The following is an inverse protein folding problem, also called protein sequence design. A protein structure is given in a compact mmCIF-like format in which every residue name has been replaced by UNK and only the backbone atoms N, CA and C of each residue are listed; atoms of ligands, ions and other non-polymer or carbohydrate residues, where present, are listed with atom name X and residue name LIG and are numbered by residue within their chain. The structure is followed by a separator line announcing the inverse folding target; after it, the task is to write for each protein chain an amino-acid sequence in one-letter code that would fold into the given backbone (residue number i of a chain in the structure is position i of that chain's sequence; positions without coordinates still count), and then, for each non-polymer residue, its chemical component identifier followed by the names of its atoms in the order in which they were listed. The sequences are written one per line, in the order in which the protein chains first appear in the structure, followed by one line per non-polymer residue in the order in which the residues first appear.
data_IF_233803741434
#
_entry.id   IF_233803741434
#
_cell.length_a   1.000
_cell.length_b   1.000
_cell.length_c   1.000
_cell.angle_alpha   90.00
_cell.angle_beta   90.00
_cell.angle_gamma   90.00
#
_symmetry.space_group_name_H-M   'P 1'
#
loop_
_entity.id
_entity.type
_entity.pdbx_description
1 polymer ?
#
# COMPACT_ATOMS: atom_id res chain seq x y z
N UNK A 1 8.79 -20.98 49.75
CA UNK A 1 7.55 -20.29 49.39
C UNK A 1 7.35 -20.29 47.54
N UNK A 2 6.56 -21.23 47.07
CA UNK A 2 6.47 -21.49 45.45
C UNK A 2 4.85 -21.01 45.42
N UNK A 3 5.42 -19.92 44.80
CA UNK A 3 3.99 -19.41 43.80
C UNK A 3 3.97 -20.20 42.70
N UNK A 4 2.67 -20.50 42.49
CA UNK A 4 1.84 -21.24 41.43
C UNK A 4 1.34 -20.46 40.73
N UNK A 5 1.65 -20.18 39.64
CA UNK A 5 0.66 -19.25 38.80
C UNK A 5 0.00 -20.17 38.09
N UNK A 6 -1.30 -20.16 38.40
CA UNK A 6 -2.50 -20.72 37.23
C UNK A 6 -2.78 -19.96 36.54
N UNK A 7 -2.57 -20.39 35.09
CA UNK A 7 -2.71 -20.01 33.63
C UNK A 7 -4.07 -20.34 33.34
N UNK A 8 -5.13 -19.23 33.44
CA UNK A 8 -6.45 -19.54 32.61
C UNK A 8 -6.68 -19.34 31.40
N UNK A 9 -6.52 -20.44 31.10
CA UNK A 9 -7.14 -21.12 29.35
C UNK A 9 -8.06 -20.59 29.36
N UNK A 10 -9.00 -19.80 28.74
CA UNK A 10 -10.19 -18.98 28.38
C UNK A 10 -10.45 -19.85 26.68
N UNK A 11 -10.77 -21.22 27.00
CA UNK A 11 -11.01 -22.23 25.78
C UNK A 11 -12.74 -21.42 25.29
N UNK A 12 -12.41 -19.86 24.58
CA UNK A 12 -14.04 -19.64 23.98
C UNK A 12 -14.29 -21.15 23.08
N UNK A 13 -14.94 -21.81 22.80
CA UNK A 13 -16.06 -22.53 22.21
C UNK A 13 -16.91 -21.74 21.31
N UNK A 14 -15.86 -21.29 20.49
CA UNK A 14 -16.84 -21.02 19.68
C UNK A 14 -17.99 -21.58 18.42
N UNK A 15 -19.46 -21.46 19.11
CA UNK A 15 -20.60 -22.05 18.73
C UNK A 15 -20.64 -21.51 17.32
N UNK A 16 -20.00 -22.53 16.19
CA UNK A 16 -19.86 -22.65 14.95
C UNK A 16 -21.39 -22.36 14.09
N UNK A 17 -22.36 -21.26 14.11
CA UNK A 17 -23.32 -21.26 12.69
C UNK A 17 -22.82 -21.31 11.73
N UNK A 18 -23.40 -21.63 10.84
CA UNK A 18 -22.47 -21.60 9.40
C UNK A 18 -22.47 -20.23 9.41
N UNK A 19 -21.56 -19.50 9.04
CA UNK A 19 -20.82 -18.05 9.10
C UNK A 19 -21.00 -18.46 7.59
N UNK A 20 -21.95 -17.70 6.48
CA UNK A 20 -22.04 -17.08 5.32
C UNK A 20 -20.43 -16.18 4.80
N UNK A 21 -19.66 -16.75 4.84
CA UNK A 21 -18.63 -15.70 4.07
C UNK A 21 -18.75 -14.98 2.77
N UNK A 22 -18.02 -14.05 2.00
CA UNK A 22 -18.23 -13.79 0.71
C UNK A 22 -18.91 -14.91 -0.21
N UNK A 23 -19.95 -14.09 -0.70
CA UNK A 23 -20.96 -15.35 -2.18
C UNK A 23 -20.95 -13.95 -3.07
N UNK A 24 -21.59 -14.63 -4.14
CA UNK A 24 -22.16 -13.99 -5.40
C UNK A 24 -23.60 -12.56 -4.72
N UNK A 25 -22.44 -11.54 -5.74
CA UNK A 25 -23.29 -10.34 -5.04
C UNK A 25 -23.10 -9.48 -4.21
N UNK A 26 -22.25 -9.90 -3.06
CA UNK A 26 -21.55 -9.48 -2.11
C UNK A 26 -21.46 -7.72 -2.07
N UNK A 27 -21.19 -6.88 -2.00
CA UNK A 27 -20.13 -5.70 -1.72
C UNK A 27 -19.60 -5.70 -0.28
N UNK A 28 -18.24 -5.91 -0.64
CA UNK A 28 -17.36 -5.70 0.43
C UNK A 28 -16.71 -4.72 0.59
N UNK A 29 -16.33 -3.38 1.59
CA UNK A 29 -16.22 -2.86 1.92
C UNK A 29 -15.11 -3.49 3.46
N UNK A 30 -13.36 -2.81 3.22
CA UNK A 30 -12.29 -3.03 4.49
C UNK A 30 -11.88 -1.71 4.78
N UNK A 31 -11.43 -0.95 5.96
CA UNK A 31 -11.20 0.04 6.57
C UNK A 31 -10.13 0.08 7.38
N UNK A 32 -8.97 0.23 7.04
CA UNK A 32 -7.43 -0.10 8.14
C UNK A 32 -6.79 0.56 8.16
N UNK A 33 -5.51 0.07 8.46
CA UNK A 33 -4.40 0.81 8.34
C UNK A 33 -3.54 0.52 7.16
N UNK A 34 -3.06 1.04 6.33
CA UNK A 34 -2.23 0.44 5.03
C UNK A 34 -0.73 1.41 5.35
N UNK A 35 0.08 0.36 5.49
CA UNK A 35 1.45 1.13 5.85
C UNK A 35 2.41 0.69 4.22
N UNK A 36 2.96 1.81 3.41
CA UNK A 36 3.74 1.50 2.20
C UNK A 36 5.04 1.51 2.77
N UNK A 37 5.66 0.38 2.34
CA UNK A 37 7.39 0.47 2.36
C UNK A 37 7.71 0.41 1.13
N UNK A 38 8.44 1.26 0.44
CA UNK A 38 9.12 1.21 -0.86
C UNK A 38 10.48 0.54 -1.11
N UNK A 39 10.48 -0.04 -2.05
CA UNK A 39 11.66 -0.87 -2.54
C UNK A 39 12.36 -0.02 -3.62
N UNK A 40 13.04 1.38 -3.08
CA UNK A 40 12.96 1.95 -4.04
C UNK A 40 14.53 1.82 -4.65
N UNK A 41 14.64 2.61 -6.16
CA UNK A 41 15.94 2.56 -6.48
C UNK A 41 15.80 3.62 -7.66
N UNK A 42 16.92 4.79 -7.57
CA UNK A 42 16.81 5.76 -8.92
C UNK A 42 17.81 5.45 -10.01
N UNK A 43 18.28 6.31 -11.08
CA UNK A 43 19.54 6.44 -11.69
C UNK A 43 19.80 7.25 -10.81
N UNK A 44 21.22 7.40 -10.92
CA UNK A 44 22.26 8.06 -10.28
C UNK A 44 21.88 9.60 -11.00
N UNK A 45 21.79 10.58 -9.62
CA UNK A 45 21.82 11.96 -9.71
C UNK A 45 22.99 12.65 -9.77
N UNK A 46 22.85 13.84 -10.51
CA UNK A 46 23.93 14.51 -11.14
C UNK A 46 24.97 14.26 -11.60
N UNK A 47 25.20 13.41 -12.35
CA UNK A 47 26.53 12.60 -12.59
C UNK A 47 27.19 11.93 -11.58
N UNK A 48 27.00 12.20 -9.93
CA UNK A 48 26.95 11.07 -9.02
C UNK A 48 26.80 9.80 -9.32
N UNK A 49 27.03 9.48 -8.05
CA UNK A 49 27.44 7.62 -7.82
C UNK A 49 26.09 7.76 -6.57
N UNK A 50 25.07 8.76 -6.25
CA UNK A 50 24.51 8.75 -5.37
C UNK A 50 22.99 8.41 -6.49
N UNK A 51 21.63 7.74 -5.28
CA UNK A 51 20.76 7.49 -5.58
C UNK A 51 20.12 8.50 -4.68
N UNK A 52 18.55 8.29 -5.58
CA UNK A 52 17.34 9.31 -4.40
C UNK A 52 16.66 7.78 -3.45
N UNK A 53 16.28 8.14 -2.52
CA UNK A 53 15.13 7.19 -1.74
C UNK A 53 14.13 7.54 -1.12
N UNK A 54 13.44 6.85 -0.68
CA UNK A 54 12.02 7.47 -0.38
C UNK A 54 11.61 7.03 0.87
N UNK A 55 11.43 7.03 2.16
CA UNK A 55 10.67 6.85 3.34
C UNK A 55 9.45 5.91 3.01
N UNK A 56 9.26 5.31 4.31
CA UNK A 56 7.69 4.23 4.34
C UNK A 56 6.89 5.75 5.39
N UNK A 57 5.51 5.45 5.10
CA UNK A 57 4.29 6.02 5.66
C UNK A 57 3.41 4.53 5.54
N UNK A 58 2.69 5.19 6.52
CA UNK A 58 1.15 4.63 7.17
C UNK A 58 0.07 5.53 7.29
N UNK A 59 -1.15 5.47 6.45
CA UNK A 59 -2.06 5.82 6.18
C UNK A 59 -3.43 4.94 6.72
N UNK A 60 -4.50 5.81 6.31
CA UNK A 60 -5.86 5.14 6.27
C UNK A 60 -6.17 3.90 4.99
N UNK A 61 -6.45 2.90 4.73
CA UNK A 61 -6.46 1.90 3.92
C UNK A 61 -7.95 2.12 3.69
N UNK A 62 -8.62 2.07 2.71
CA UNK A 62 -9.92 1.68 2.12
C UNK A 62 -10.18 0.76 0.99
N UNK A 63 -10.95 -0.37 0.95
CA UNK A 63 -11.33 -0.93 -0.22
C UNK A 63 -13.05 -1.20 -0.46
N UNK A 64 -12.89 -1.37 -1.82
CA UNK A 64 -14.30 -1.02 -2.24
C UNK A 64 -14.38 -2.78 -3.23
N UNK A 65 -15.24 -3.99 -3.03
CA UNK A 65 -15.07 -5.21 -3.62
C UNK A 65 -16.80 -5.09 -3.74
N UNK A 66 -16.89 -5.80 -4.82
CA UNK A 66 -17.74 -6.52 -5.42
C UNK A 66 -17.62 -7.64 -5.82
N UNK A 67 -18.20 -8.99 -5.58
CA UNK A 67 -18.31 -10.63 -5.95
C UNK A 67 -18.93 -10.80 -6.88
N UNK A 68 -18.23 -11.20 -7.92
CA UNK A 68 -18.80 -11.19 -9.53
C UNK A 68 -19.50 -13.33 -9.17
N UNK A 69 -18.60 -13.91 -8.53
CA UNK A 69 -19.37 -14.89 -7.84
C UNK A 69 -18.35 -15.32 -6.82
N UNK A 70 -19.17 -16.40 -5.85
CA UNK A 70 -18.13 -16.98 -4.62
C UNK A 70 -16.72 -16.86 -4.58
N UNK A 71 -15.96 -16.87 -5.50
CA UNK A 71 -14.87 -17.07 -5.77
C UNK A 71 -13.96 -15.59 -6.80
N UNK A 72 -14.34 -14.85 -6.98
CA UNK A 72 -14.34 -14.38 -8.14
C UNK A 72 -14.78 -12.85 -7.67
N UNK A 73 -13.88 -11.59 -7.22
CA UNK A 73 -14.09 -10.58 -7.14
C UNK A 73 -13.54 -9.68 -7.74
N UNK A 74 -13.92 -8.14 -7.51
CA UNK A 74 -13.44 -6.69 -8.81
C UNK A 74 -13.00 -5.88 -6.97
N UNK A 75 -11.92 -5.54 -6.77
CA UNK A 75 -12.02 -4.49 -5.68
C UNK A 75 -11.26 -2.91 -6.23
N UNK A 76 -11.06 -2.18 -5.32
CA UNK A 76 -10.43 -0.80 -5.88
C UNK A 76 -9.89 -0.51 -4.33
N UNK A 77 -8.34 -0.38 -4.27
CA UNK A 77 -8.05 0.04 -3.08
C UNK A 77 -7.64 1.51 -3.32
N UNK A 78 -8.28 2.07 -2.38
CA UNK A 78 -8.17 3.79 -2.14
C UNK A 78 -7.01 4.15 -1.00
N UNK A 79 -6.49 4.99 -0.52
CA UNK A 79 -5.93 5.72 0.97
C UNK A 79 -6.11 7.05 0.88
N UNK A 80 -6.23 7.65 2.56
CA UNK A 80 -5.62 9.06 2.23
C UNK A 80 -3.88 8.99 1.29
N UNK A 81 -4.23 10.11 1.04
CA UNK A 81 -2.99 10.69 0.26
C UNK A 81 -1.24 10.14 1.51
N UNK A 82 -0.58 9.32 0.92
CA UNK A 82 0.68 9.13 1.04
C UNK A 82 1.48 10.59 0.71
N UNK A 83 2.54 10.50 2.51
CA UNK A 83 3.38 11.79 2.32
C UNK A 83 4.83 10.95 2.15
N UNK A 84 6.04 11.53 1.32
CA UNK A 84 7.20 10.93 1.31
C UNK A 84 8.23 12.31 1.53
N UNK A 85 9.41 11.36 1.95
CA UNK A 85 10.41 12.45 2.51
C UNK A 85 11.42 12.00 1.17
N UNK A 86 12.04 13.01 0.12
CA UNK A 86 13.28 12.31 -0.89
C UNK A 86 14.34 12.79 0.09
N UNK A 87 15.38 11.47 0.04
CA UNK A 87 16.75 11.80 0.17
C UNK A 87 17.58 11.48 -0.30
N UNK A 88 18.65 11.90 0.17
CA UNK A 88 19.61 11.48 -1.06
C UNK A 88 21.30 11.32 -0.23
N UNK A 89 21.98 10.77 -0.56
CA UNK A 89 23.57 10.46 -0.03
C UNK A 89 24.57 11.46 -0.27
N UNK A 90 23.76 11.88 -1.99
CA UNK A 90 24.82 12.88 -3.04
C UNK A 90 25.49 14.12 -1.34
N UNK A 91 27.07 13.96 -1.47
CA UNK A 91 27.18 15.14 -0.14
C UNK A 91 27.25 15.16 1.46
N UNK A 92 26.11 13.76 1.73
CA UNK A 92 25.68 13.55 2.83
C UNK A 92 24.48 14.69 2.98
N UNK A 93 23.61 15.39 1.96
CA UNK A 93 22.56 16.09 2.00
C UNK A 93 21.91 16.11 3.25
N UNK A 94 21.38 14.16 2.91
CA UNK A 94 19.67 13.46 3.71
C UNK A 94 18.55 14.03 2.86
N UNK A 95 17.53 14.63 3.58
CA UNK A 95 16.27 14.90 3.22
C UNK A 95 16.40 16.05 2.78
N UNK A 96 16.27 16.35 1.12
CA UNK A 96 16.19 17.24 0.29
C UNK A 96 14.92 17.61 -0.39
N UNK A 97 13.73 17.07 -0.18
CA UNK A 97 12.36 17.36 -1.09
C UNK A 97 11.16 16.45 -0.09
N UNK A 98 10.04 16.57 -0.71
CA UNK A 98 9.15 15.67 -0.12
C UNK A 98 8.22 15.64 -1.83
N UNK A 99 7.00 14.84 -1.57
CA UNK A 99 6.18 14.64 -2.57
C UNK A 99 5.06 13.79 -1.93
N UNK A 100 3.78 14.04 -2.12
CA UNK A 100 2.87 13.09 -1.68
C UNK A 100 1.99 12.70 -2.96
N UNK A 101 1.13 11.26 -2.93
CA UNK A 101 1.03 10.41 -3.72
C UNK A 101 -0.42 9.64 -3.44
N UNK A 102 -0.88 9.90 -4.28
CA UNK A 102 -2.25 8.39 -4.26
C UNK A 102 -2.15 7.46 -5.23
N UNK A 103 -2.05 6.02 -4.86
CA UNK A 103 -1.96 5.01 -5.37
C UNK A 103 -3.54 4.42 -6.02
N UNK A 104 -4.55 4.44 -6.82
CA UNK A 104 -5.63 3.85 -6.68
C UNK A 104 -5.03 2.38 -7.38
N UNK A 105 -5.54 1.77 -6.88
CA UNK A 105 -5.82 0.25 -7.24
C UNK A 105 -6.57 -0.73 -7.56
N UNK A 106 -6.53 -1.14 -9.14
CA UNK A 106 -7.74 -1.94 -9.33
C UNK A 106 -7.42 -3.60 -9.33
N UNK A 107 -8.34 -4.55 -8.86
CA UNK A 107 -7.37 -5.82 -8.39
C UNK A 107 -8.78 -6.60 -9.45
N UNK A 108 -8.44 -7.95 -9.76
CA UNK A 108 -9.50 -9.07 -9.72
C UNK A 108 -8.70 -9.86 -8.72
N UNK A 109 -9.58 -10.53 -7.74
CA UNK A 109 -9.26 -11.16 -6.55
C UNK A 109 -9.62 -12.56 -7.20
N UNK A 110 -9.00 -13.67 -6.39
CA UNK A 110 -9.14 -15.31 -6.36
C UNK A 110 -9.62 -15.82 -5.44
N UNK A 111 -10.82 -15.99 -4.66
CA UNK A 111 -10.92 -16.38 -3.15
C UNK A 111 -10.77 -17.92 -2.82
N UNK A 112 -9.94 -18.35 -2.27
CA UNK A 112 -10.03 -19.95 -1.95
C UNK A 112 -11.06 -20.65 -0.92
N UNK A 113 -11.31 -21.95 -0.98
CA UNK A 113 -12.33 -22.33 -0.19
C UNK A 113 -13.65 -21.92 -0.91
N UNK A 114 -14.64 -22.41 0.31
CA UNK A 114 -16.33 -22.26 -0.05
C UNK A 114 -16.72 -20.61 0.48
N UNK A 115 -18.22 -20.03 0.31
CA UNK A 115 -18.67 -19.29 0.41
C UNK A 115 -19.40 -19.58 1.91
N UNK A 116 -19.26 -20.30 2.93
CA UNK A 116 -19.30 -20.68 3.78
C UNK A 116 -18.12 -20.75 4.67
N UNK A 117 -16.94 -20.33 4.49
CA UNK A 117 -15.79 -21.06 5.19
C UNK A 117 -15.43 -19.70 6.38
N UNK A 118 -14.67 -19.68 7.30
CA UNK A 118 -14.96 -18.63 8.31
C UNK A 118 -13.55 -18.07 7.84
N UNK A 119 -12.35 -18.57 7.11
CA UNK A 119 -11.34 -18.18 6.85
C UNK A 119 -11.23 -17.90 5.50
N UNK A 120 -11.30 -17.21 4.79
CA UNK A 120 -11.71 -16.93 3.34
C UNK A 120 -9.95 -16.39 3.03
N UNK A 121 -9.11 -16.93 2.26
CA UNK A 121 -7.43 -16.47 1.74
C UNK A 121 -7.70 -16.25 -0.13
N UNK A 122 -7.09 -15.28 -0.27
CA UNK A 122 -6.34 -14.70 -1.87
C UNK A 122 -5.70 -14.42 -2.08
N UNK A 123 -5.56 -13.74 -3.42
CA UNK A 123 -4.88 -13.43 -4.36
C UNK A 123 -5.48 -13.06 -5.26
N UNK A 124 -4.40 -11.81 -5.80
CA UNK A 124 -5.54 -11.30 -7.24
C UNK A 124 -4.04 -10.68 -7.92
N UNK A 125 -4.59 -9.85 -9.10
CA UNK A 125 -3.91 -9.30 -9.89
C UNK A 125 -4.82 -8.06 -10.66
N UNK A 126 -3.94 -6.61 -10.53
CA UNK A 126 -4.44 -5.93 -11.33
C UNK A 126 -3.76 -4.53 -11.62
N UNK A 127 -4.32 -3.70 -11.68
CA UNK A 127 -3.45 -2.27 -12.67
C UNK A 127 -3.54 -0.97 -11.38
N UNK A 128 -2.44 -0.89 -10.81
CA UNK A 128 -2.43 0.37 -9.90
C UNK A 128 -1.80 1.75 -10.92
N UNK A 129 -2.96 2.79 -10.71
CA UNK A 129 -2.32 4.17 -11.35
C UNK A 129 -1.85 4.72 -9.75
N UNK A 130 -0.98 5.56 -10.26
CA UNK A 130 0.06 6.21 -9.02
C UNK A 130 -0.30 8.20 -9.72
N UNK A 131 -0.72 9.22 -9.05
CA UNK A 131 -0.63 10.57 -9.47
C UNK A 131 0.41 11.06 -8.02
N UNK A 132 1.08 11.99 -8.78
CA UNK A 132 1.93 12.57 -7.40
C UNK A 132 1.75 14.15 -7.43
N UNK A 133 1.62 14.42 -6.44
CA UNK A 133 0.94 15.81 -6.14
C UNK A 133 1.79 16.63 -4.97
N UNK A 134 1.97 18.06 -4.50
CA UNK A 134 2.95 18.78 -3.64
C UNK A 134 4.50 18.64 -3.90
N UNK A 135 4.82 18.64 -4.82
CA UNK A 135 6.51 17.59 -4.52
C UNK A 135 7.34 19.25 -4.27
N UNK A 136 8.12 19.09 -4.04
CA UNK A 136 9.18 20.14 -4.08
C UNK A 136 10.69 19.84 -3.03
N UNK A 137 11.22 20.45 -2.98
CA UNK A 137 12.31 20.45 -2.99
C UNK A 137 11.77 21.39 -1.28
N UNK A 138 13.04 21.14 -0.06
CA UNK A 138 12.69 21.64 1.08
C UNK A 138 14.07 22.35 0.89
N UNK A 139 14.54 23.42 1.95
CA UNK A 139 15.80 24.13 2.19
C UNK A 139 17.19 23.57 1.82
N UNK A 140 17.33 22.52 2.02
CA UNK A 140 18.85 22.05 1.80
C UNK A 140 18.63 21.41 0.80
N UNK A 141 18.09 21.03 -0.09
CA UNK A 141 17.58 20.95 -1.55
C UNK A 141 17.83 22.13 -2.54
N UNK A 142 17.21 23.34 -2.26
CA UNK A 142 17.25 24.70 -2.54
C UNK A 142 18.70 25.14 -2.22
N UNK A 143 19.27 24.91 -1.48
CA UNK A 143 20.28 25.60 -0.84
C UNK A 143 21.57 24.47 -1.37
N UNK A 144 21.10 23.58 -2.12
CA UNK A 144 22.06 22.77 -3.39
C UNK A 144 22.26 23.14 -4.50
N UNK A 145 20.96 24.05 -4.80
CA UNK A 145 21.36 24.49 -6.02
C UNK A 145 19.53 23.99 -7.12
N UNK A 146 18.98 22.93 -6.54
CA UNK A 146 18.05 22.37 -6.87
C UNK A 146 16.73 22.91 -6.61
N UNK A 147 15.67 22.98 -7.95
CA UNK A 147 14.59 23.38 -8.10
C UNK A 147 13.55 22.96 -8.94
N UNK A 148 12.27 23.40 -8.79
CA UNK A 148 11.03 22.97 -9.80
C UNK A 148 10.84 21.33 -9.95
N UNK A 149 10.95 20.44 -8.61
CA UNK A 149 10.83 19.49 -8.86
C UNK A 149 9.15 18.95 -9.29
N UNK A 150 9.23 17.56 -10.53
CA UNK A 150 8.31 17.19 -10.86
C UNK A 150 8.27 15.83 -10.79
N UNK A 151 7.44 15.18 -10.66
CA UNK A 151 7.12 13.49 -10.71
C UNK A 151 5.82 13.48 -11.77
N UNK A 152 6.28 12.60 -12.76
CA UNK A 152 5.16 11.94 -14.25
C UNK A 152 4.19 11.10 -12.96
N UNK A 153 3.23 11.05 -13.50
CA UNK A 153 1.97 9.64 -12.84
C UNK A 153 2.19 8.65 -13.14
N UNK A 154 2.27 7.09 -12.97
CA UNK A 154 2.69 6.18 -13.20
C UNK A 154 1.25 5.17 -13.17
N UNK A 155 1.42 4.29 -14.45
CA UNK A 155 0.63 3.06 -14.18
C UNK A 155 2.09 2.11 -14.60
N UNK A 156 1.08 0.81 -13.23
CA UNK A 156 1.90 0.03 -13.41
C UNK A 156 1.07 -1.73 -12.98
N UNK A 157 2.00 -3.04 -12.84
CA UNK A 157 1.17 -3.91 -12.62
C UNK A 157 0.87 -4.02 -10.58
N UNK A 158 0.04 -4.64 -10.36
CA UNK A 158 -0.31 -4.33 -8.88
C UNK A 158 -0.71 -6.55 -8.64
N UNK A 159 -0.53 -6.76 -7.88
CA UNK A 159 -0.46 -8.32 -7.16
C UNK A 159 -0.79 -7.81 -5.31
N UNK A 160 -1.84 -8.97 -5.16
CA UNK A 160 -1.86 -8.68 -3.49
C UNK A 160 -1.84 -10.48 -3.26
N UNK A 161 -2.12 -10.24 -2.00
CA UNK A 161 -2.50 -11.66 -1.04
C UNK A 161 -3.18 -11.28 -0.06
N UNK A 162 -3.68 -12.22 0.67
CA UNK A 162 -4.56 -11.61 1.82
C UNK A 162 -5.81 -12.51 2.56
N UNK A 163 -6.55 -12.58 3.64
CA UNK A 163 -6.84 -13.86 4.14
C UNK A 163 -8.12 -12.61 4.86
N UNK A 164 -9.42 -13.11 4.97
CA UNK A 164 -10.32 -13.02 5.41
C UNK A 164 -11.14 -13.89 6.77
N UNK A 165 -10.90 -12.86 7.68
CA UNK A 165 -11.57 -14.20 8.84
C UNK A 165 -13.01 -13.50 9.20
N UNK A 166 -13.78 -14.21 9.31
CA UNK A 166 -15.17 -14.13 9.70
C UNK A 166 -15.68 -13.65 10.88
N UNK A 167 -16.02 -12.60 11.47
CA UNK A 167 -16.25 -12.53 13.06
C UNK A 167 -18.00 -13.27 12.91
N UNK A 168 -18.91 -12.67 11.89
CA UNK A 168 -20.23 -13.27 11.97
C UNK A 168 -20.32 -13.20 10.56
N UNK A 169 -22.08 -13.19 9.98
CA UNK A 169 -22.26 -12.61 9.04
C UNK A 169 -22.11 -12.03 8.11
N UNK A 170 -21.83 -10.64 8.92
CA UNK A 170 -21.31 -9.66 7.97
C UNK A 170 -19.85 -8.93 8.00
N UNK A 171 -19.24 -8.97 9.48
CA UNK A 171 -18.53 -8.73 10.04
C UNK A 171 -17.01 -9.41 9.73
N UNK A 172 -15.81 -8.86 9.27
CA UNK A 172 -14.59 -9.65 9.43
C UNK A 172 -13.39 -9.05 9.37
N UNK A 173 -12.04 -9.55 10.08
CA UNK A 173 -11.09 -8.69 9.75
C UNK A 173 -10.44 -9.63 8.95
N UNK A 174 -9.43 -8.25 8.32
CA UNK A 174 -8.45 -8.68 6.74
C UNK A 174 -7.15 -8.47 7.23
N UNK A 175 -6.48 -9.36 6.86
CA UNK A 175 -4.68 -8.48 6.85
C UNK A 175 -4.22 -9.20 5.51
N UNK A 176 -3.94 -8.20 4.92
CA UNK A 176 -3.12 -8.21 3.24
C UNK A 176 -1.87 -7.94 2.79
N UNK A 177 -1.32 -8.20 1.81
CA UNK A 177 0.15 -7.45 1.55
C UNK A 177 -0.18 -7.11 -0.06
N UNK A 178 0.45 -6.50 -0.26
CA UNK A 178 -0.08 -5.52 -2.28
C UNK A 178 1.35 -5.02 -1.97
N UNK A 179 1.86 -5.70 -3.57
CA UNK A 179 2.73 -5.23 -4.49
C UNK A 179 2.55 -4.27 -5.32
N UNK A 180 2.68 -3.09 -5.85
CA UNK A 180 2.97 -2.63 -7.18
C UNK A 180 4.06 -1.74 -7.52
N UNK A 181 3.67 -1.73 -9.14
CA UNK A 181 5.12 -1.14 -9.87
C UNK A 181 4.78 -0.13 -10.06
N UNK A 182 5.61 0.77 -9.41
CA UNK A 182 5.09 2.43 -9.70
C UNK A 182 6.69 2.91 -10.06
N UNK A 183 6.78 3.01 -11.46
CA UNK A 183 7.88 3.76 -12.02
C UNK A 183 7.20 5.24 -12.01
N UNK A 184 8.04 6.28 -11.94
CA UNK A 184 8.21 7.87 -12.63
C UNK A 184 9.49 7.94 -13.00
N UNK A 185 8.84 9.52 -13.34
CA UNK A 185 10.30 10.21 -13.91
C UNK A 185 10.19 11.62 -13.17
N UNK A 186 11.18 11.85 -12.56
CA UNK A 186 11.41 13.05 -11.83
C UNK A 186 12.34 14.02 -12.46
N UNK A 187 11.86 15.13 -12.85
CA UNK A 187 12.07 16.03 -13.26
C UNK A 187 12.53 17.46 -13.05
N UNK A 188 13.37 18.08 -12.98
CA UNK A 188 14.12 19.01 -12.15
C UNK A 188 15.12 19.93 -12.46
N UNK A 189 15.82 21.06 -11.92
CA UNK A 189 16.40 22.08 -12.21
C UNK A 189 17.69 22.09 -11.14
N UNK A 190 18.89 21.78 -11.97
CA UNK A 190 19.98 21.95 -10.66
C UNK A 190 21.20 23.73 -11.39
N UNK A 191 20.92 24.25 -10.61
CA UNK A 191 21.07 25.49 -11.64
C UNK A 191 20.18 26.50 -12.18
N UNK A 192 20.73 26.70 -13.24
CA UNK A 192 19.68 26.75 -14.57
C UNK A 192 19.84 25.21 -15.48
N UNK A 193 20.33 24.38 -15.03
CA UNK A 193 20.21 22.98 -16.07
C UNK A 193 18.83 22.17 -16.23
N UNK A 194 17.93 22.15 -16.81
CA UNK A 194 16.69 20.99 -16.28
C UNK A 194 17.69 19.73 -16.34
N UNK A 195 17.22 18.70 -15.95
CA UNK A 195 17.76 17.07 -15.13
C UNK A 195 15.77 16.75 -15.10
N UNK A 196 16.57 15.34 -15.49
CA UNK A 196 15.57 14.21 -15.30
C UNK A 196 16.38 12.92 -14.88
N UNK A 197 15.30 12.24 -13.87
CA UNK A 197 16.01 10.98 -12.95
C UNK A 197 14.90 9.91 -13.32
N UNK A 198 15.36 8.75 -13.47
CA UNK A 198 13.95 7.76 -13.53
C UNK A 198 14.04 7.11 -11.84
N UNK A 199 12.66 6.76 -11.55
CA UNK A 199 12.78 6.83 -10.19
C UNK A 199 11.86 5.29 -9.92
N UNK A 200 12.23 4.12 -9.16
CA UNK A 200 11.39 2.86 -9.26
C UNK A 200 10.82 3.08 -7.61
N UNK A 201 9.84 2.97 -7.55
CA UNK A 201 9.27 2.91 -5.92
C UNK A 201 8.61 1.80 -5.61
N UNK A 202 8.19 1.23 -6.46
CA UNK A 202 8.01 -0.43 -6.49
C UNK A 202 7.95 -0.97 -5.02
N UNK A 203 6.83 -0.23 -4.28
CA UNK A 203 6.45 -0.49 -2.48
C UNK A 203 5.55 -1.95 -2.48
N UNK A 204 6.16 -2.43 -1.02
CA UNK A 204 5.24 -3.18 -0.47
C UNK A 204 4.47 -2.86 0.07
N UNK A 205 3.09 -3.02 0.38
CA UNK A 205 1.80 -2.28 1.25
C UNK A 205 1.28 -3.69 1.75
N UNK A 206 1.46 -3.17 3.14
CA UNK A 206 0.87 -3.97 4.52
C UNK A 206 -0.23 -3.77 5.09
N UNK A 207 -1.47 -3.96 5.06
CA UNK A 207 -2.57 -3.64 5.67
C UNK A 207 -3.38 -4.54 6.90
N UNK A 208 -3.76 -3.98 7.60
CA UNK A 208 -4.72 -4.63 8.28
C UNK A 208 -6.19 -3.92 8.71
N UNK A 209 -7.27 -4.59 8.60
CA UNK A 209 -8.31 -4.02 8.33
C UNK A 209 -9.71 -4.51 9.01
N UNK A 210 -10.41 -3.96 9.31
CA UNK A 210 -11.75 -4.43 9.74
C UNK A 210 -12.55 -4.01 8.37
N UNK A 211 -13.36 -5.60 8.04
CA UNK A 211 -14.52 -5.06 6.64
C UNK A 211 -16.13 -5.62 7.16
N UNK A 212 -16.60 -5.12 6.38
CA UNK A 212 -18.19 -5.01 6.26
C UNK A 212 -18.29 -5.82 5.01
N UNK A 213 -19.24 -6.56 4.97
CA UNK A 213 -20.25 -7.53 3.55
C UNK A 213 -21.40 -6.53 3.75
N UNK A 214 -22.24 -6.57 3.01
CA UNK A 214 -23.57 -6.22 2.68
C UNK A 214 -24.06 -7.26 1.60
#
# INVERSE_FOLDING_TARGET
MKQTICGVAVLAALISAPVLAHQEGDFIVRAGIASVVPNDSSDKILGSQSELSVNSDTQLGLTLGYMFTDNISFEVLAATPFSHKISTDLSNLGDIGKTKHLPPTFMVQYYFGEANSTIRPYVGAGLNYTTFFDEGFNSTGEGAGLSDLKLDDSWGLAANAGVDYMLNDSWFLNASVWYANIETTATYKAGSDAKSTDVKINPWVFMIAGGYKF
#
